data_IF_106565887588
#
_entry.id   IF_106565887588
#
_cell.length_a   1.000
_cell.length_b   1.000
_cell.length_c   1.000
_cell.angle_alpha   90.00
_cell.angle_beta   90.00
_cell.angle_gamma   90.00
#
_symmetry.space_group_name_H-M   'P 1'
#
loop_
_entity.id
_entity.type
_entity.pdbx_description
1 polymer ?
#
# COMPACT_ATOMS: atom_id res chain seq x y z
N UNK A 1 25.97 -20.38 5.38
CA UNK A 1 24.66 -20.58 4.73
C UNK A 1 23.65 -20.30 5.81
N UNK A 2 22.43 -19.40 5.78
CA UNK A 2 21.74 -19.04 6.73
C UNK A 2 20.40 -19.85 6.32
N UNK A 3 19.89 -20.98 7.09
CA UNK A 3 19.00 -21.79 7.28
C UNK A 3 17.55 -20.80 6.68
N UNK A 4 17.17 -21.79 5.28
CA UNK A 4 15.85 -21.07 4.57
C UNK A 4 14.61 -21.14 5.73
N UNK A 5 14.40 -20.29 6.92
CA UNK A 5 13.05 -20.50 7.84
C UNK A 5 11.84 -20.14 7.10
N UNK A 6 11.18 -20.73 6.40
CA UNK A 6 9.89 -20.73 5.95
C UNK A 6 8.90 -20.63 7.10
N UNK A 7 7.76 -19.64 7.15
CA UNK A 7 6.85 -19.83 8.21
C UNK A 7 5.58 -20.40 7.89
N UNK A 8 5.31 -21.55 8.79
CA UNK A 8 4.35 -21.88 8.95
C UNK A 8 2.96 -21.46 8.36
N UNK A 9 2.78 -20.02 8.91
CA UNK A 9 1.78 -19.34 8.37
C UNK A 9 2.11 -18.24 8.27
N UNK A 10 1.16 -17.68 7.36
CA UNK A 10 1.33 -16.05 6.95
C UNK A 10 -0.72 -15.31 7.40
N UNK A 11 -0.38 -14.47 8.72
CA UNK A 11 -1.38 -13.97 8.69
C UNK A 11 -1.63 -12.50 8.41
N UNK A 12 -2.69 -11.67 7.68
CA UNK A 12 -3.13 -10.63 7.57
C UNK A 12 -3.66 -9.56 8.44
N UNK A 13 -2.56 -9.06 9.20
CA UNK A 13 -3.72 -7.98 10.07
C UNK A 13 -4.74 -6.91 9.47
N UNK A 14 -5.77 -6.15 9.80
CA UNK A 14 -6.43 -5.52 9.83
C UNK A 14 -7.40 -4.94 10.89
N UNK A 15 -7.76 -3.25 10.82
CA UNK A 15 -8.68 -2.40 11.02
C UNK A 15 -9.90 -2.72 11.16
N UNK A 16 -10.90 -4.24 12.17
CA UNK A 16 -12.29 -4.70 11.15
C UNK A 16 -13.32 -3.21 11.21
N UNK A 17 -13.14 -2.57 12.27
CA UNK A 17 -14.14 -1.73 12.63
C UNK A 17 -14.10 -0.46 12.09
N UNK A 18 -12.89 -0.28 11.27
CA UNK A 18 -12.60 0.87 10.67
C UNK A 18 -13.05 0.57 8.67
N UNK A 19 -12.61 -0.76 8.61
CA UNK A 19 -12.68 -1.14 7.20
C UNK A 19 -11.49 -1.14 6.47
N UNK A 20 -11.79 -1.92 5.04
CA UNK A 20 -10.05 -1.43 4.13
C UNK A 20 -9.58 -0.24 4.29
N UNK A 21 -8.83 -0.39 4.04
CA UNK A 21 -7.55 1.43 3.16
C UNK A 21 -8.21 1.58 2.07
N UNK A 22 -8.94 2.60 2.08
CA UNK A 22 -9.19 2.89 0.46
C UNK A 22 -7.96 3.21 -0.58
N UNK A 23 -8.12 3.12 -1.89
CA UNK A 23 -6.48 3.05 -2.29
C UNK A 23 -6.51 4.81 -2.59
N UNK A 24 -5.52 4.88 -2.62
CA UNK A 24 -5.36 6.53 -2.94
C UNK A 24 -4.76 7.16 -4.58
N UNK A 25 -4.90 6.09 -4.93
CA UNK A 25 -3.78 6.29 -6.09
C UNK A 25 -4.97 6.64 -7.45
N UNK A 26 -5.97 6.54 -6.79
CA UNK A 26 -6.89 7.04 -8.25
C UNK A 26 -7.13 8.60 -7.64
N UNK A 27 -6.90 9.22 -7.02
CA UNK A 27 -6.15 10.71 -6.74
C UNK A 27 -5.38 11.48 -7.47
N UNK A 28 -5.68 12.67 -7.37
CA UNK A 28 -4.67 13.41 -7.48
C UNK A 28 -3.34 13.37 -6.84
N UNK A 29 -1.83 13.44 -7.47
CA UNK A 29 -1.15 13.62 -6.41
C UNK A 29 -1.08 14.42 -5.04
N UNK A 30 -1.10 15.92 -5.69
CA UNK A 30 -1.09 16.59 -4.51
C UNK A 30 -3.11 16.57 -3.51
N UNK A 31 -3.63 15.24 -3.60
CA UNK A 31 -4.69 15.43 -2.91
C UNK A 31 -4.58 14.22 -2.06
N UNK A 32 -3.99 13.19 -2.64
CA UNK A 32 -3.39 11.87 -2.23
C UNK A 32 -2.45 12.25 -0.78
N UNK A 33 -1.65 12.40 -1.38
CA UNK A 33 0.05 13.53 -0.65
C UNK A 33 -0.60 13.71 0.55
N UNK A 34 -1.62 15.13 0.49
CA UNK A 34 -2.45 15.85 1.14
C UNK A 34 -2.90 14.79 2.48
N UNK A 35 -3.50 13.94 2.17
CA UNK A 35 -4.90 13.09 3.01
C UNK A 35 -3.88 11.70 3.79
N UNK A 36 -2.99 11.34 2.57
CA UNK A 36 -1.60 10.70 3.57
C UNK A 36 -1.02 11.29 4.65
N UNK A 37 -0.63 12.51 4.72
CA UNK A 37 0.05 13.25 5.50
C UNK A 37 -1.46 13.56 7.19
N UNK A 38 -2.55 13.83 6.33
CA UNK A 38 -3.57 13.98 7.15
C UNK A 38 -3.69 12.38 8.35
N UNK A 39 -3.33 11.76 7.54
CA UNK A 39 -3.60 10.28 8.53
C UNK A 39 -2.40 10.12 9.31
N UNK A 40 -1.30 10.37 8.60
CA UNK A 40 -0.35 10.06 9.30
C UNK A 40 -0.31 11.10 10.48
N UNK A 41 -0.58 12.08 10.52
CA UNK A 41 -0.91 13.43 11.69
C UNK A 41 -1.46 12.79 12.90
N UNK A 42 -2.91 12.12 12.35
CA UNK A 42 -3.98 11.69 13.26
C UNK A 42 -2.79 9.98 13.80
N UNK A 43 -2.33 9.16 13.53
CA UNK A 43 -1.73 8.67 14.39
C UNK A 43 -2.63 7.26 14.74
N UNK A 44 -3.37 7.37 14.16
CA UNK A 44 -4.84 6.34 15.17
C UNK A 44 -5.13 4.94 13.79
N UNK A 45 -4.38 4.68 13.06
CA UNK A 45 -4.57 3.98 12.04
C UNK A 45 -3.20 3.04 11.96
N UNK A 46 -3.41 1.41 10.59
CA UNK A 46 -1.89 1.17 10.60
C UNK A 46 -1.93 2.02 9.22
N UNK A 47 -2.52 2.52 8.67
CA UNK A 47 -2.14 3.46 7.56
C UNK A 47 -1.20 4.51 7.95
N UNK A 48 -1.46 5.26 9.02
CA UNK A 48 -0.57 6.10 9.35
C UNK A 48 1.10 5.76 9.47
N UNK A 49 1.52 4.57 9.30
CA UNK A 49 2.41 4.19 9.77
C UNK A 49 3.48 3.92 8.60
N UNK A 50 3.02 4.24 6.98
CA UNK A 50 3.38 4.68 5.55
C UNK A 50 4.53 5.18 5.43
N UNK A 51 5.55 4.81 5.24
CA UNK A 51 6.43 5.48 4.67
C UNK A 51 6.21 6.65 4.07
N UNK A 52 7.33 7.87 3.68
CA UNK A 52 7.06 9.20 2.83
C UNK A 52 6.82 8.82 1.26
N UNK A 53 7.46 8.25 0.99
CA UNK A 53 7.70 7.52 -0.41
C UNK A 53 5.98 6.41 -0.95
N UNK A 54 5.68 6.12 0.11
CA UNK A 54 4.49 4.87 -0.33
C UNK A 54 3.68 5.11 -1.19
N UNK A 55 3.45 6.73 -1.60
CA UNK A 55 2.57 6.84 -3.02
C UNK A 55 3.24 6.85 -4.15
N UNK A 56 4.31 7.20 -4.20
CA UNK A 56 4.79 7.14 -5.51
C UNK A 56 5.48 5.65 -6.00
N UNK A 57 5.86 4.95 -4.97
CA UNK A 57 6.24 3.54 -5.01
C UNK A 57 5.06 2.38 -5.44
N UNK A 58 3.97 3.20 -5.28
CA UNK A 58 2.43 2.38 -4.84
C UNK A 58 1.93 2.62 -6.64
N UNK A 59 2.36 3.66 -6.87
CA UNK A 59 1.91 4.26 -8.59
C UNK A 59 2.90 3.37 -9.37
N UNK A 60 4.22 3.53 -9.21
CA UNK A 60 5.19 2.58 -10.27
C UNK A 60 4.52 1.43 -10.07
N UNK A 61 4.69 0.83 -9.02
CA UNK A 61 4.34 -0.60 -8.61
C UNK A 61 2.80 -1.09 -9.77
N UNK A 62 2.12 -0.09 -9.50
CA UNK A 62 0.64 -0.27 -10.04
C UNK A 62 0.59 -0.77 -11.78
N UNK A 63 1.46 0.86 -12.17
CA UNK A 63 2.14 1.07 -13.75
C UNK A 63 2.54 -0.52 -14.13
N UNK A 64 3.63 -0.96 -13.34
CA UNK A 64 4.39 -2.34 -13.55
C UNK A 64 3.24 -3.54 -13.61
N UNK A 65 2.25 -3.95 -13.11
CA UNK A 65 1.46 -4.78 -13.12
C UNK A 65 0.53 -4.21 -14.14
N UNK A 66 -0.13 -3.13 -14.19
CA UNK A 66 -0.47 -3.07 -15.63
C UNK A 66 0.26 -3.78 -16.76
N UNK A 67 1.33 -3.33 -17.05
CA UNK A 67 2.47 -3.59 -18.45
C UNK A 67 2.58 -5.15 -18.29
N UNK A 68 3.11 -5.69 -17.30
CA UNK A 68 3.16 -7.40 -17.23
C UNK A 68 1.84 -7.89 -17.42
N UNK A 69 0.59 -7.33 -16.84
CA UNK A 69 -0.90 -8.21 -17.37
C UNK A 69 -0.64 -7.77 -19.03
N UNK A 70 -0.90 -6.33 -19.94
CA UNK A 70 -1.02 -6.57 -20.97
C UNK A 70 0.04 -6.99 -21.82
N UNK A 71 0.79 -7.00 -21.37
CA UNK A 71 2.03 -8.51 -21.80
C UNK A 71 1.76 -9.50 -22.01
N UNK A 72 0.57 -10.08 -20.84
CA UNK A 72 0.37 -11.43 -21.08
C UNK A 72 -0.59 -11.41 -21.92
N UNK A 73 -1.44 -10.95 -22.25
CA UNK A 73 -2.39 -11.15 -23.20
C UNK A 73 -4.11 -10.34 -22.50
N UNK A 74 -3.98 -9.77 -21.45
CA UNK A 74 -4.85 -9.36 -21.15
C UNK A 74 -5.27 -10.20 -20.04
#
# INVERSE_FOLDING_TARGET
>A
MWPEIQPDFLSHYYEARRGPFRNLSHLPSDEAEGLLARIRQAGTTFAAGRAEDYLQVRRELEDRVRELFAAKGG
#
